data_IF_139503386816
#
_entry.id   IF_139503386816
#
_cell.length_a   1.000
_cell.length_b   1.000
_cell.length_c   1.000
_cell.angle_alpha   90.00
_cell.angle_beta   90.00
_cell.angle_gamma   90.00
#
_symmetry.space_group_name_H-M   'P 1'
#
loop_
_entity.id
_entity.type
_entity.pdbx_description
1 polymer ?
#
# COMPACT_ATOMS: atom_id res chain seq x y z
N UNK A 1 21.33 -14.50 24.29
CA UNK A 1 21.17 -14.22 24.02
C UNK A 1 20.44 -14.45 23.26
N UNK A 2 20.42 -14.60 23.46
CA UNK A 2 20.20 -14.51 23.32
C UNK A 2 19.26 -13.74 22.71
N UNK A 3 18.92 -13.60 22.78
CA UNK A 3 18.31 -13.29 22.60
C UNK A 3 17.93 -12.91 21.70
N UNK A 4 18.16 -12.75 21.76
CA UNK A 4 17.71 -12.46 20.71
C UNK A 4 17.24 -12.95 20.06
N UNK A 5 17.29 -13.07 20.42
CA UNK A 5 16.10 -13.71 19.95
C UNK A 5 15.20 -13.21 19.48
N UNK A 6 15.34 -13.40 20.46
CA UNK A 6 13.99 -13.19 19.89
C UNK A 6 13.50 -11.81 19.96
N UNK A 7 14.49 -11.34 19.66
CA UNK A 7 14.36 -10.26 19.49
C UNK A 7 14.01 -9.97 18.20
N UNK A 8 14.50 -10.47 17.84
CA UNK A 8 14.00 -10.11 16.52
C UNK A 8 12.89 -10.25 16.44
N UNK A 9 12.22 -10.57 16.89
CA UNK A 9 11.44 -11.13 16.17
C UNK A 9 10.15 -9.70 16.75
N UNK A 10 11.05 -9.67 16.72
CA UNK A 10 9.94 -8.97 16.60
C UNK A 10 9.65 -8.09 16.67
N UNK A 11 9.66 -8.83 15.94
CA UNK A 11 9.29 -8.36 15.23
C UNK A 11 8.81 -7.25 15.21
N UNK A 12 8.58 -6.89 14.47
CA UNK A 12 7.46 -5.84 13.97
C UNK A 12 6.16 -6.09 13.59
N UNK A 13 5.39 -5.12 13.44
CA UNK A 13 4.48 -4.91 12.91
C UNK A 13 4.19 -5.18 11.51
N UNK A 14 5.13 -4.69 10.92
CA UNK A 14 5.18 -5.04 9.51
C UNK A 14 5.33 -5.82 9.12
N UNK A 15 6.19 -6.82 9.70
CA UNK A 15 6.42 -8.49 9.26
C UNK A 15 5.10 -8.85 9.62
N UNK A 16 4.83 -8.73 10.48
CA UNK A 16 3.10 -9.48 10.73
C UNK A 16 2.45 -8.94 9.72
N UNK A 17 2.38 -8.09 9.26
CA UNK A 17 1.51 -7.96 7.90
C UNK A 17 1.78 -8.44 7.00
N UNK A 18 3.18 -8.31 6.59
CA UNK A 18 3.52 -9.28 5.03
C UNK A 18 3.08 -10.79 5.91
N UNK A 19 3.48 -11.55 6.85
CA UNK A 19 3.36 -12.84 6.87
C UNK A 19 1.78 -13.08 6.14
N UNK A 20 1.10 -12.09 6.66
CA UNK A 20 -0.12 -12.01 6.77
C UNK A 20 -0.91 -12.23 5.89
N UNK A 21 -0.09 -11.00 4.74
CA UNK A 21 -0.40 -10.80 3.57
C UNK A 21 -0.09 -11.94 2.39
N UNK A 22 1.26 -12.90 2.49
CA UNK A 22 1.30 -13.59 1.91
C UNK A 22 1.39 -14.47 2.05
N UNK A 23 0.55 -15.07 3.11
CA UNK A 23 0.38 -16.47 3.98
C UNK A 23 -0.58 -17.21 3.38
N UNK A 24 -1.21 -17.67 1.89
CA UNK A 24 -2.09 -17.89 1.39
C UNK A 24 -2.77 -18.90 2.27
N UNK A 25 -2.79 -19.28 2.98
CA UNK A 25 -4.39 -19.92 3.99
C UNK A 25 -5.19 -19.17 4.56
N UNK A 26 -4.90 -17.82 4.96
CA UNK A 26 -5.52 -17.03 5.25
C UNK A 26 -6.22 -16.51 4.15
N UNK A 27 -5.61 -15.90 2.86
CA UNK A 27 -6.26 -15.25 1.52
C UNK A 27 -7.21 -16.32 0.74
N UNK A 28 -6.40 -17.64 0.96
CA UNK A 28 -7.32 -18.77 0.16
C UNK A 28 -8.69 -18.91 1.21
N UNK A 29 -8.68 -19.10 2.23
CA UNK A 29 -9.77 -19.18 3.16
C UNK A 29 -10.82 -17.91 2.85
N UNK A 30 -10.10 -16.41 2.65
CA UNK A 30 -11.39 -15.65 2.58
C UNK A 30 -12.18 -16.15 1.20
N UNK A 31 -10.79 -16.48 0.22
CA UNK A 31 -11.37 -16.73 -1.11
C UNK A 31 -12.91 -17.69 -1.52
N UNK A 32 -12.20 -18.30 -0.24
CA UNK A 32 -13.18 -19.23 -0.07
C UNK A 32 -14.50 -19.17 0.07
N UNK A 33 -15.04 -18.33 0.62
CA UNK A 33 -16.04 -17.95 1.76
C UNK A 33 -17.17 -17.39 0.70
N UNK A 34 -17.83 -17.58 0.61
CA UNK A 34 -18.82 -17.71 -0.58
C UNK A 34 -19.21 -16.47 0.01
N UNK A 35 -19.26 -16.13 -0.35
CA UNK A 35 -20.13 -15.52 -0.07
C UNK A 35 -20.29 -14.52 0.54
N UNK A 36 -19.84 -14.39 1.08
CA UNK A 36 -20.16 -14.27 1.95
C UNK A 36 -20.25 -13.10 1.62
N UNK A 37 -20.19 -12.91 1.23
CA UNK A 37 -20.57 -11.46 1.13
C UNK A 37 -18.98 -10.55 1.62
N UNK A 38 -18.27 -10.92 1.56
CA UNK A 38 -16.97 -10.67 1.60
C UNK A 38 -16.27 -10.37 0.63
N UNK A 39 -16.49 -9.71 0.25
CA UNK A 39 -16.00 -9.33 -1.32
C UNK A 39 -14.85 -8.55 -0.47
N UNK A 40 -13.98 -8.97 -1.46
CA UNK A 40 -12.34 -8.55 -1.65
C UNK A 40 -12.67 -8.06 -2.81
N UNK A 41 -12.99 -6.18 -2.89
CA UNK A 41 -13.17 -5.94 -4.18
C UNK A 41 -11.83 -4.91 -3.81
N UNK A 42 -10.31 -5.53 -4.20
CA UNK A 42 -9.15 -4.91 -4.41
C UNK A 42 -9.27 -4.05 -5.41
N UNK A 43 -9.68 -3.93 -6.33
CA UNK A 43 -9.96 -2.96 -7.69
C UNK A 43 -10.43 -1.45 -7.13
N UNK A 44 -11.37 -2.00 -6.40
CA UNK A 44 -12.63 -0.51 -5.94
C UNK A 44 -11.19 0.11 -4.51
N UNK A 45 -11.18 -1.26 -3.96
CA UNK A 45 -10.81 -0.40 -2.60
C UNK A 45 -8.94 0.33 -2.90
N UNK A 46 -8.12 -0.13 -4.28
CA UNK A 46 -7.46 0.34 -4.35
C UNK A 46 -6.91 1.70 -5.11
N UNK A 47 -8.51 1.71 -6.13
CA UNK A 47 -8.85 3.20 -6.70
C UNK A 47 -8.91 3.79 -5.44
N UNK A 48 -9.80 3.57 -4.64
CA UNK A 48 -10.33 4.83 -3.55
C UNK A 48 -9.04 5.26 -2.65
N UNK A 49 -8.16 3.87 -2.27
CA UNK A 49 -7.12 4.63 -1.84
C UNK A 49 -6.30 5.78 -2.74
N UNK A 50 -5.98 5.46 -4.28
CA UNK A 50 -5.39 6.31 -5.28
C UNK A 50 -5.77 7.59 -5.07
N UNK A 51 -7.67 7.99 -5.03
CA UNK A 51 -8.20 8.63 -4.68
C UNK A 51 -8.35 10.09 -3.74
N UNK A 52 -8.33 8.74 -2.18
CA UNK A 52 -8.16 9.38 -1.10
C UNK A 52 -6.52 10.01 -1.24
N UNK A 53 -5.60 9.43 -1.93
CA UNK A 53 -4.27 10.09 -1.98
C UNK A 53 -4.43 11.29 -2.71
N UNK A 54 -5.01 11.54 -3.65
CA UNK A 54 -5.46 12.68 -4.57
C UNK A 54 -5.89 13.33 -3.65
N UNK A 55 -6.88 13.50 -3.33
CA UNK A 55 -7.28 14.54 -2.30
C UNK A 55 -6.74 15.11 -0.83
N UNK A 56 -5.74 14.26 -0.24
CA UNK A 56 -5.04 14.47 0.55
C UNK A 56 -3.96 15.81 0.02
N UNK A 57 -3.44 15.13 -1.18
CA UNK A 57 -2.41 15.64 -2.15
C UNK A 57 -2.96 17.65 -2.13
N UNK A 58 -4.11 17.92 -2.62
CA UNK A 58 -4.72 18.58 -3.05
C UNK A 58 -4.84 19.54 -1.97
N UNK A 59 -4.76 19.26 -0.70
CA UNK A 59 -5.08 20.21 0.24
C UNK A 59 -3.63 20.83 0.99
N UNK A 60 -2.52 20.03 0.25
CA UNK A 60 -1.24 20.58 0.84
C UNK A 60 -0.86 21.78 -0.02
N UNK A 61 -0.25 23.04 0.72
CA UNK A 61 -0.03 23.97 0.44
C UNK A 61 1.00 23.92 -0.79
N UNK A 62 1.05 24.27 -2.14
CA UNK A 62 2.16 24.51 -2.74
C UNK A 62 3.04 25.13 -2.40
N UNK A 63 4.26 24.58 -2.82
CA UNK A 63 5.93 25.37 -2.58
C UNK A 63 6.59 24.69 -3.64
N UNK A 64 7.84 25.00 -3.80
CA UNK A 64 8.88 24.52 -4.15
C UNK A 64 9.06 23.25 -3.98
N UNK A 65 8.82 23.18 -2.51
CA UNK A 65 9.12 21.68 -2.01
C UNK A 65 8.24 20.79 -1.82
N UNK A 66 6.67 21.49 -1.34
CA UNK A 66 5.85 20.16 -1.60
C UNK A 66 5.61 20.24 -2.87
N UNK A 67 5.40 20.70 -4.14
CA UNK A 67 4.92 20.38 -5.52
C UNK A 67 5.73 19.08 -5.40
N UNK A 68 7.32 19.09 -5.32
CA UNK A 68 7.91 17.76 -5.80
C UNK A 68 7.23 16.47 -4.47
N UNK A 69 7.03 16.52 -3.68
CA UNK A 69 6.18 15.86 -2.63
C UNK A 69 4.67 15.67 -3.13
N UNK A 70 4.71 15.99 -4.11
CA UNK A 70 3.11 16.21 -4.20
C UNK A 70 2.91 15.30 -5.78
N UNK A 71 3.80 15.68 -6.27
CA UNK A 71 4.02 14.72 -7.58
C UNK A 71 4.40 13.05 -7.02
N UNK A 72 5.22 13.28 -6.47
CA UNK A 72 5.91 11.83 -5.79
C UNK A 72 4.01 10.67 -5.09
N UNK A 73 3.90 11.73 -4.52
CA UNK A 73 2.57 11.26 -3.92
C UNK A 73 1.56 10.49 -4.37
N UNK A 74 1.12 11.25 -5.04
CA UNK A 74 0.31 11.05 -6.43
C UNK A 74 0.55 10.18 -7.27
N UNK A 75 1.85 10.52 -7.72
CA UNK A 75 2.21 9.16 -8.73
C UNK A 75 2.36 7.70 -7.87
N UNK A 76 3.13 7.54 -6.64
CA UNK A 76 2.90 6.45 -6.13
C UNK A 76 1.26 5.53 -5.23
N UNK A 77 0.52 6.86 -5.39
CA UNK A 77 -1.02 6.93 -4.95
C UNK A 77 -1.79 6.16 -5.56
N UNK A 78 -1.73 6.38 -6.68
CA UNK A 78 -2.64 5.81 -8.12
C UNK A 78 -1.79 5.04 -8.79
N UNK A 79 -1.24 4.41 -8.74
CA UNK A 79 -0.10 3.85 -9.19
C UNK A 79 -0.09 2.18 -8.42
N UNK A 80 -1.21 2.34 -6.90
CA UNK A 80 -1.05 1.30 -6.54
C UNK A 80 -2.24 0.21 -6.99
N UNK A 81 -3.47 1.32 -7.32
CA UNK A 81 -4.69 0.97 -8.07
C UNK A 81 -4.06 0.23 -9.72
N UNK A 82 -3.16 1.22 -10.55
CA UNK A 82 -3.19 0.64 -11.68
C UNK A 82 -2.53 -0.29 -12.01
N UNK A 83 -1.57 -0.79 -10.61
CA UNK A 83 -0.56 -2.16 -11.18
C UNK A 83 -1.59 -2.88 -10.55
N UNK A 84 -2.63 -3.09 -9.60
CA UNK A 84 -3.47 -4.00 -9.11
C UNK A 84 -4.36 -4.78 -10.52
N UNK A 85 -4.62 -3.68 -11.19
CA UNK A 85 -5.40 -3.92 -12.36
C UNK A 85 -4.80 -4.73 -13.13
N UNK A 86 -3.39 -4.54 -13.14
CA UNK A 86 -2.33 -5.45 -14.21
C UNK A 86 -2.54 -6.81 -13.75
N UNK A 87 -2.48 -6.63 -12.36
CA UNK A 87 -2.11 -7.84 -11.57
C UNK A 87 -3.59 -8.90 -12.13
N UNK A 88 -5.00 -8.42 -11.94
CA UNK A 88 -5.93 -8.87 -11.90
C UNK A 88 -6.56 -9.28 -13.28
N UNK A 89 -5.34 -9.05 -14.37
CA UNK A 89 -5.48 -9.08 -15.48
C UNK A 89 -4.01 -10.23 -16.80
N UNK A 90 -3.29 -10.48 -15.24
CA UNK A 90 -2.14 -11.20 -15.65
C UNK A 90 -2.44 -12.62 -15.93
N UNK A 91 -1.79 -13.25 -17.02
CA UNK A 91 -1.90 -14.36 -17.51
C UNK A 91 -1.29 -15.56 -17.13
N UNK A 92 -0.48 -15.13 -16.04
CA UNK A 92 0.29 -16.00 -15.18
C UNK A 92 0.75 -15.63 -14.07
N UNK A 93 1.12 -16.39 -12.69
CA UNK A 93 1.17 -16.66 -11.65
C UNK A 93 2.47 -15.70 -11.73
N UNK A 94 3.72 -15.90 -12.35
CA UNK A 94 5.11 -14.89 -12.22
C UNK A 94 4.61 -13.41 -12.21
N UNK A 95 3.47 -13.56 -13.38
CA UNK A 95 3.17 -12.09 -13.52
C UNK A 95 2.04 -12.15 -12.73
N UNK A 96 1.46 -12.53 -11.89
CA UNK A 96 0.18 -11.74 -10.85
C UNK A 96 1.50 -11.26 -9.72
N UNK A 97 2.32 -11.90 -9.82
CA UNK A 97 3.36 -12.04 -8.03
C UNK A 97 3.66 -10.89 -8.51
N UNK A 98 4.55 -10.41 -9.68
CA UNK A 98 5.00 -9.11 -10.34
C UNK A 98 4.23 -8.03 -10.08
N UNK A 99 3.32 -7.98 -10.16
CA UNK A 99 2.21 -6.76 -10.48
C UNK A 99 1.46 -6.42 -8.90
N UNK A 100 1.34 -7.56 -8.26
CA UNK A 100 1.26 -7.67 -6.44
C UNK A 100 2.67 -6.95 -6.02
N UNK A 101 3.86 -7.35 -6.20
CA UNK A 101 5.09 -6.65 -5.94
C UNK A 101 5.08 -5.17 -5.89
N UNK A 102 5.06 -4.96 -7.37
CA UNK A 102 4.90 -3.62 -7.33
C UNK A 102 3.69 -2.51 -6.31
N UNK A 103 2.59 -2.78 -6.42
CA UNK A 103 1.50 -2.57 -5.74
C UNK A 103 2.02 -2.40 -4.39
N UNK A 104 2.95 -3.55 -3.94
CA UNK A 104 3.17 -3.19 -2.29
C UNK A 104 4.46 -2.41 -2.60
N UNK A 105 5.25 -2.18 -3.29
CA UNK A 105 6.29 -0.82 -3.27
C UNK A 105 5.45 -0.15 -3.41
N UNK A 106 4.64 0.30 -4.36
CA UNK A 106 4.16 1.68 -4.48
C UNK A 106 3.59 1.99 -2.89
N UNK A 107 2.59 0.96 -2.34
CA UNK A 107 2.20 1.96 -1.40
C UNK A 107 3.04 2.07 -0.08
N UNK A 108 4.32 1.12 -0.13
CA UNK A 108 5.50 1.86 1.27
C UNK A 108 5.81 3.41 0.99
N UNK A 109 6.05 3.52 -0.55
CA UNK A 109 6.57 4.86 -0.88
C UNK A 109 5.32 6.16 -0.38
N UNK A 110 3.90 5.69 -0.75
CA UNK A 110 2.79 6.54 -0.52
C UNK A 110 3.59 7.10 1.16
N UNK A 111 3.63 5.51 1.90
CA UNK A 111 3.64 5.83 3.39
C UNK A 111 5.28 6.86 3.53
N UNK A 112 5.98 7.05 2.65
CA UNK A 112 7.53 7.07 2.60
C UNK A 112 7.03 9.14 2.56
N UNK A 113 5.99 9.59 1.42
CA UNK A 113 5.75 10.70 1.23
C UNK A 113 5.19 11.69 2.00
N UNK A 114 4.12 10.32 2.45
CA UNK A 114 3.14 11.38 3.49
C UNK A 114 4.28 11.53 4.34
N UNK A 115 5.21 10.76 5.11
CA UNK A 115 5.99 11.63 6.40
C UNK A 115 6.94 12.69 5.76
N UNK A 116 7.21 12.60 4.33
CA UNK A 116 7.64 14.18 4.00
C UNK A 116 7.02 14.96 3.82
N UNK A 117 5.70 14.96 3.72
CA UNK A 117 4.74 15.76 3.80
C UNK A 117 4.36 16.35 4.56
N UNK A 118 4.42 15.72 5.69
CA UNK A 118 4.20 15.90 7.18
C UNK A 118 5.38 17.00 7.86
N UNK A 119 6.52 16.69 7.69
CA UNK A 119 7.81 17.08 7.64
C UNK A 119 7.71 18.78 6.99
N UNK A 120 7.40 18.85 5.87
CA UNK A 120 7.67 20.17 4.89
C UNK A 120 6.16 20.85 5.34
N UNK A 121 4.90 20.29 5.90
CA UNK A 121 3.85 20.86 6.43
C UNK A 121 3.49 20.00 7.65
N UNK A 122 3.84 20.96 8.76
CA UNK A 122 3.34 19.85 10.09
C UNK A 122 2.18 20.13 10.43
N UNK A 123 1.74 20.93 9.93
CA UNK A 123 -0.15 21.05 10.28
C UNK A 123 -0.47 19.91 9.20
N UNK A 124 -0.12 19.36 8.74
CA UNK A 124 -1.16 18.09 8.12
C UNK A 124 -1.28 17.18 9.48
N UNK A 125 -0.20 17.00 10.10
CA UNK A 125 -0.12 15.79 10.95
C UNK A 125 -1.65 16.01 12.33
N UNK A 126 -2.34 16.84 12.20
CA UNK A 126 -3.26 16.94 12.67
C UNK A 126 -4.62 16.62 12.01
#
# INVERSE_FOLDING_TARGET
MTNDEGMMKSETPHDEFEDAFWNDNTALTVCEEPETTRVYDLEERTARFGETVIDFAKAIPQSAVTNRIINQLVGAGTSVGANYVEADDAISKKEFLKSIGTCKKETREVKHFLRMAVRAVPELKT
#
